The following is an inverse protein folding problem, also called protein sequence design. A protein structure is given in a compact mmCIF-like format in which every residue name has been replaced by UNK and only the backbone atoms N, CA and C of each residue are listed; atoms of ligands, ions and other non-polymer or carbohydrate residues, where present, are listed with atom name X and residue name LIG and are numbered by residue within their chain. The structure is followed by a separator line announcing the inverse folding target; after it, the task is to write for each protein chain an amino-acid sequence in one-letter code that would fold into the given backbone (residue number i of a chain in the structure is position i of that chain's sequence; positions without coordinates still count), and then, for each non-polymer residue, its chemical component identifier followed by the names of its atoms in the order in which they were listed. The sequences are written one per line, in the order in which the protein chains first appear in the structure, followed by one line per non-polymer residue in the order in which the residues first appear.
data_IF_598506545391
#
_entry.id   IF_598506545391
#
_cell.length_a   1.000
_cell.length_b   1.000
_cell.length_c   1.000
_cell.angle_alpha   90.00
_cell.angle_beta   90.00
_cell.angle_gamma   90.00
#
_symmetry.space_group_name_H-M   'P 1'
#
loop_
_entity.id
_entity.type
_entity.pdbx_description
1 polymer ?
#
# COMPACT_ATOMS: atom_id res chain seq x y z
N UNK A 1 12.86 25.61 -94.77
CA UNK A 1 12.56 25.44 -93.99
C UNK A 1 12.43 27.21 -93.12
N UNK A 2 10.90 27.92 -92.99
CA UNK A 2 9.73 27.51 -91.95
C UNK A 2 10.28 27.06 -90.82
N UNK A 3 10.19 27.74 -89.74
CA UNK A 3 8.83 29.03 -89.47
C UNK A 3 8.70 29.33 -87.80
N UNK A 4 8.52 30.87 -87.80
CA UNK A 4 7.75 31.66 -87.72
C UNK A 4 7.70 31.69 -86.03
N UNK A 5 7.30 32.89 -85.43
CA UNK A 5 7.01 32.96 -84.02
C UNK A 5 5.54 32.48 -83.37
N UNK A 6 5.46 32.48 -82.07
CA UNK A 6 4.39 33.52 -81.51
C UNK A 6 4.31 32.63 -80.09
N UNK A 7 4.23 33.19 -78.76
CA UNK A 7 2.76 33.24 -78.50
C UNK A 7 3.42 32.25 -77.01
N UNK A 8 3.46 32.96 -75.92
CA UNK A 8 2.21 33.29 -75.16
C UNK A 8 1.75 32.76 -73.92
N UNK A 9 1.47 33.23 -72.60
CA UNK A 9 0.90 32.97 -71.02
C UNK A 9 1.77 31.91 -70.35
N UNK A 10 2.49 32.87 -69.20
CA UNK A 10 2.88 32.35 -67.92
C UNK A 10 1.45 32.00 -67.10
N UNK A 11 1.02 31.58 -66.89
CA UNK A 11 -0.28 30.99 -65.94
C UNK A 11 0.38 30.81 -64.92
N UNK A 12 -0.16 31.78 -64.16
CA UNK A 12 0.06 31.81 -62.66
C UNK A 12 -1.34 30.84 -62.06
N UNK A 13 -0.20 29.34 -61.43
CA UNK A 13 -0.93 28.47 -60.83
C UNK A 13 -1.27 29.14 -59.41
N UNK A 14 -2.20 28.80 -58.75
CA UNK A 14 -2.53 29.15 -57.39
C UNK A 14 -1.68 28.19 -56.10
N UNK A 15 -1.07 28.71 -54.75
CA UNK A 15 -0.68 28.61 -53.76
C UNK A 15 -1.86 27.78 -53.30
N UNK A 16 -1.45 26.45 -52.87
CA UNK A 16 -2.11 25.65 -51.95
C UNK A 16 -2.91 26.23 -50.37
N UNK A 17 -3.91 26.20 -50.06
CA UNK A 17 -4.51 26.79 -48.70
C UNK A 17 -3.75 26.39 -47.79
N UNK A 18 -3.28 27.53 -46.85
CA UNK A 18 -2.83 27.15 -45.69
C UNK A 18 -3.31 25.82 -44.96
N UNK A 19 -2.47 25.42 -44.13
CA UNK A 19 -3.25 23.96 -42.96
C UNK A 19 -3.39 25.35 -42.14
N UNK A 20 -4.90 25.10 -41.49
CA UNK A 20 -5.08 25.95 -40.66
C UNK A 20 -4.82 24.88 -39.32
N UNK A 21 -4.41 25.27 -38.11
CA UNK A 21 -3.75 24.95 -36.73
C UNK A 21 -5.06 24.25 -36.21
N UNK A 22 -5.29 22.76 -36.76
CA UNK A 22 -5.99 21.79 -35.92
C UNK A 22 -6.07 22.23 -34.54
N UNK A 23 -6.78 22.85 -33.76
CA UNK A 23 -6.89 22.66 -32.34
C UNK A 23 -6.75 21.61 -31.79
N UNK A 24 -6.11 21.57 -30.70
CA UNK A 24 -6.20 20.15 -30.10
C UNK A 24 -7.23 18.88 -29.53
N UNK A 25 -7.49 18.31 -29.42
CA UNK A 25 -8.72 17.68 -29.21
C UNK A 25 -8.71 17.61 -27.95
N UNK A 26 -10.09 18.03 -27.13
CA UNK A 26 -10.47 17.51 -25.42
C UNK A 26 -9.96 16.29 -25.39
N UNK A 27 -8.43 16.12 -24.23
CA UNK A 27 -8.55 14.98 -23.49
C UNK A 27 -9.79 14.72 -22.80
N UNK A 28 -10.08 13.31 -22.86
CA UNK A 28 -11.30 12.73 -21.88
C UNK A 28 -10.81 13.04 -20.32
N UNK A 29 -11.93 13.30 -19.90
CA UNK A 29 -11.59 13.58 -18.21
C UNK A 29 -10.82 12.25 -17.84
N UNK A 30 -9.85 12.97 -17.26
CA UNK A 30 -9.32 11.67 -16.18
C UNK A 30 -9.93 11.28 -15.08
N UNK A 31 -10.14 9.91 -15.67
CA UNK A 31 -10.91 9.20 -14.34
C UNK A 31 -10.69 9.43 -12.60
N UNK A 32 -11.34 10.15 -11.64
CA UNK A 32 -10.91 10.42 -10.84
C UNK A 32 -10.45 9.59 -10.11
N UNK A 33 -9.38 9.19 -9.22
CA UNK A 33 -7.97 7.86 -8.47
C UNK A 33 -9.32 7.50 -7.84
N UNK A 34 -9.11 6.22 -8.36
CA UNK A 34 -10.45 4.79 -7.45
C UNK A 34 -9.56 4.85 -5.99
N UNK A 35 -10.52 5.49 -5.57
CA UNK A 35 -10.21 5.01 -4.28
C UNK A 35 -9.75 4.14 -3.63
N UNK A 36 -8.78 3.42 -3.43
CA UNK A 36 -8.04 2.38 -2.72
C UNK A 36 -8.74 1.30 -2.29
N UNK A 37 -9.12 -0.32 -2.96
CA UNK A 37 -10.29 -0.97 -2.47
C UNK A 37 -9.06 -1.89 -1.42
N UNK A 38 -10.06 -1.01 0.34
CA UNK A 38 -9.29 -1.46 1.41
C UNK A 38 -10.07 -2.58 1.57
N UNK A 39 -10.81 -3.64 1.06
CA UNK A 39 -11.24 -4.40 1.09
C UNK A 39 -10.74 -5.80 0.85
N UNK A 40 -9.60 -6.12 0.11
CA UNK A 40 -8.50 -6.97 0.03
C UNK A 40 -7.47 -6.60 1.06
N UNK A 41 -6.99 -7.91 1.76
CA UNK A 41 -5.93 -7.65 2.08
C UNK A 41 -4.70 -7.55 1.35
N UNK A 42 -3.80 -6.90 1.66
CA UNK A 42 -2.47 -6.41 0.97
C UNK A 42 -1.78 -8.03 0.98
N UNK A 43 -1.41 -8.45 1.94
CA UNK A 43 -0.88 -9.69 1.79
C UNK A 43 -2.37 -11.42 2.40
N UNK A 44 -1.79 -12.52 1.66
CA UNK A 44 -2.58 -13.50 1.89
C UNK A 44 -2.12 -13.97 2.99
N UNK A 45 -2.88 -15.03 3.58
CA UNK A 45 -2.77 -15.39 4.73
C UNK A 45 -1.81 -16.47 4.86
N UNK A 46 -1.90 -17.19 3.49
CA UNK A 46 -0.52 -17.99 3.21
C UNK A 46 0.49 -17.78 2.99
N UNK A 47 0.61 -16.66 2.68
CA UNK A 47 2.48 -15.33 2.19
C UNK A 47 2.38 -15.08 3.58
N UNK A 48 1.41 -14.56 4.42
CA UNK A 48 1.52 -13.56 5.70
C UNK A 48 2.25 -14.77 6.46
N UNK A 49 1.42 -15.89 6.54
CA UNK A 49 1.94 -17.38 7.51
C UNK A 49 3.67 -17.74 7.74
N UNK A 50 4.35 -17.84 5.78
CA UNK A 50 5.14 -18.12 5.81
C UNK A 50 6.21 -17.00 5.77
N UNK A 51 6.11 -15.63 5.60
CA UNK A 51 6.87 -14.91 5.95
C UNK A 51 7.25 -15.04 7.95
N UNK A 52 5.78 -14.88 8.16
CA UNK A 52 5.98 -15.13 9.92
C UNK A 52 6.82 -15.81 10.11
N UNK A 53 6.69 -17.69 9.53
CA UNK A 53 7.28 -18.75 10.03
C UNK A 53 9.01 -18.63 9.41
N UNK A 54 9.15 -18.25 8.63
CA UNK A 54 10.72 -17.70 8.29
C UNK A 54 11.78 -16.32 9.33
N UNK A 55 10.32 -15.50 9.86
CA UNK A 55 11.24 -14.38 10.94
C UNK A 55 10.96 -14.89 11.86
N UNK A 56 9.84 -16.24 12.37
CA UNK A 56 10.17 -16.57 13.69
C UNK A 56 11.47 -17.90 14.17
N UNK A 57 12.25 -18.37 13.22
CA UNK A 57 13.13 -19.56 12.74
C UNK A 57 13.43 -19.64 14.51
N UNK A 58 14.55 -18.45 14.89
CA UNK A 58 15.47 -18.75 15.70
C UNK A 58 14.44 -18.67 17.34
N UNK A 59 13.41 -17.88 16.99
CA UNK A 59 12.65 -17.89 18.12
C UNK A 59 12.11 -18.63 18.72
N UNK A 60 11.82 -19.89 17.92
CA UNK A 60 10.96 -21.51 18.24
C UNK A 60 11.98 -22.41 18.43
N UNK A 61 13.00 -22.13 18.51
CA UNK A 61 13.95 -23.00 19.37
C UNK A 61 13.46 -23.48 20.65
N UNK A 62 12.91 -24.90 20.93
CA UNK A 62 12.30 -25.45 21.96
C UNK A 62 11.26 -25.56 21.74
N UNK A 63 9.94 -24.83 21.30
CA UNK A 63 8.97 -25.14 21.02
C UNK A 63 8.60 -26.14 20.56
N UNK A 64 7.44 -27.12 20.64
CA UNK A 64 6.82 -28.08 20.17
C UNK A 64 6.05 -27.44 18.65
N UNK A 65 5.55 -28.22 17.56
CA UNK A 65 4.66 -27.69 16.89
C UNK A 65 3.93 -27.21 16.75
N UNK A 66 2.87 -28.20 17.84
CA UNK A 66 2.01 -27.89 18.24
C UNK A 66 1.36 -26.30 18.60
N UNK A 67 2.58 -26.23 19.36
CA UNK A 67 2.81 -24.24 20.03
C UNK A 67 3.16 -23.19 19.15
N UNK A 68 4.30 -23.94 18.16
CA UNK A 68 4.75 -22.98 17.35
C UNK A 68 3.21 -22.62 16.21
N UNK A 69 2.53 -23.56 16.08
CA UNK A 69 1.48 -23.26 15.38
C UNK A 69 -0.17 -22.39 15.40
N UNK A 70 0.10 -22.53 16.83
CA UNK A 70 -0.62 -21.92 17.40
C UNK A 70 -0.28 -19.82 17.68
N UNK A 71 1.15 -20.10 17.63
CA UNK A 71 1.66 -19.02 17.62
C UNK A 71 1.70 -18.04 16.38
N UNK A 72 1.63 -19.01 15.35
CA UNK A 72 2.01 -18.34 14.30
C UNK A 72 0.28 -17.97 13.61
N UNK A 73 -0.41 -18.88 13.91
CA UNK A 73 -2.24 -18.39 13.62
C UNK A 73 -1.97 -17.29 14.52
N UNK A 74 -1.79 -17.20 15.67
CA UNK A 74 -2.57 -15.77 16.23
C UNK A 74 -1.84 -14.94 15.61
N UNK A 75 -0.55 -14.75 15.43
CA UNK A 75 0.31 -13.58 14.57
C UNK A 75 -0.40 -13.00 13.26
N UNK A 76 -0.94 -14.45 12.73
CA UNK A 76 -1.67 -14.07 11.01
C UNK A 76 -2.98 -13.29 11.54
N UNK A 77 -3.60 -13.69 12.65
CA UNK A 77 -4.91 -13.11 12.84
C UNK A 77 -4.51 -11.33 13.48
N UNK A 78 -3.77 -11.43 14.37
CA UNK A 78 -3.26 -10.29 14.57
C UNK A 78 -2.75 -9.16 13.77
N UNK A 79 -2.04 -9.27 12.80
CA UNK A 79 -1.30 -8.81 12.08
C UNK A 79 -1.85 -8.02 10.74
N UNK A 80 -3.12 -9.78 10.02
CA UNK A 80 -4.36 -9.16 9.45
C UNK A 80 -5.10 -8.04 9.96
N UNK A 81 -5.68 -8.18 11.16
CA UNK A 81 -6.26 -6.87 12.09
C UNK A 81 -5.70 -5.88 11.94
N UNK A 82 -4.54 -5.36 12.31
CA UNK A 82 -3.72 -4.73 12.53
C UNK A 82 -3.55 -3.70 11.09
N UNK A 83 -3.27 -4.55 9.88
CA UNK A 83 -3.15 -4.06 8.42
C UNK A 83 -4.21 -3.21 7.85
N UNK A 84 -5.91 -3.95 8.41
CA UNK A 84 -6.75 -3.71 7.88
C UNK A 84 -7.09 -2.00 8.75
N UNK A 85 -6.84 -2.06 10.02
CA UNK A 85 -6.95 -0.87 11.02
C UNK A 85 -5.24 0.46 10.16
N UNK A 86 -4.65 -0.06 10.06
CA UNK A 86 -3.37 1.27 9.47
C UNK A 86 -3.80 1.61 7.82
N UNK A 87 -4.34 0.71 7.30
CA UNK A 87 -5.00 0.86 6.16
C UNK A 87 -6.42 1.80 6.06
N UNK A 88 -7.25 1.32 6.84
CA UNK A 88 -8.59 2.45 7.34
C UNK A 88 -7.95 3.89 7.80
N UNK A 89 -7.08 3.70 8.49
CA UNK A 89 -6.57 5.45 9.39
C UNK A 89 -5.63 6.09 8.30
N UNK A 90 -5.40 5.51 7.22
CA UNK A 90 -4.91 6.18 6.03
C UNK A 90 -3.44 6.26 5.84
N UNK A 91 -2.62 4.75 6.36
CA UNK A 91 -1.32 4.93 6.09
C UNK A 91 -1.26 4.16 4.40
N UNK A 92 0.08 4.65 4.07
CA UNK A 92 0.04 4.33 2.43
C UNK A 92 0.51 3.03 2.44
N UNK A 93 -0.50 2.41 1.44
CA UNK A 93 -0.20 0.92 1.02
C UNK A 93 0.45 0.69 0.46
N UNK A 94 1.53 1.15 -0.08
CA UNK A 94 2.48 1.11 -0.95
C UNK A 94 3.82 0.18 0.22
N UNK A 95 3.81 1.52 1.38
CA UNK A 95 4.84 0.83 2.44
C UNK A 95 4.19 -0.10 3.33
N UNK A 96 3.55 -0.23 3.80
CA UNK A 96 2.65 -1.68 3.50
C UNK A 96 3.23 -2.55 3.31
N UNK A 97 2.75 -2.97 2.02
CA UNK A 97 2.95 -3.84 0.76
C UNK A 97 4.55 -3.78 1.00
N UNK A 98 5.24 -3.34 1.48
CA UNK A 98 6.57 -3.80 1.59
C UNK A 98 7.23 -4.80 2.41
N UNK A 99 8.21 -5.76 2.42
CA UNK A 99 8.56 -6.87 3.19
C UNK A 99 9.28 -6.07 4.30
N UNK A 100 10.47 -5.33 4.22
CA UNK A 100 11.34 -4.64 4.96
C UNK A 100 9.83 -4.19 6.43
N UNK A 101 8.66 -3.26 6.04
CA UNK A 101 8.06 -2.34 6.66
C UNK A 101 7.28 -3.42 7.58
N UNK A 102 7.00 -4.30 6.85
CA UNK A 102 6.15 -5.44 7.71
C UNK A 102 6.96 -6.51 8.80
N UNK A 103 8.16 -6.32 8.43
CA UNK A 103 9.35 -6.83 9.71
C UNK A 103 9.17 -5.74 10.62
N UNK A 104 9.64 -4.46 10.33
CA UNK A 104 9.50 -3.23 11.18
C UNK A 104 8.62 -3.87 12.07
N UNK A 105 7.30 -3.78 11.22
CA UNK A 105 6.28 -3.66 12.07
C UNK A 105 5.68 -4.87 13.07
N UNK A 106 5.85 -6.20 12.65
CA UNK A 106 6.45 -7.30 13.71
C UNK A 106 7.10 -7.08 14.25
N UNK A 107 8.48 -6.51 14.33
CA UNK A 107 8.97 -6.40 15.45
C UNK A 107 8.65 -5.56 16.63
N UNK A 108 7.72 -4.92 16.40
CA UNK A 108 7.04 -4.11 17.35
C UNK A 108 5.74 -4.96 18.09
N UNK A 109 5.09 -5.47 17.31
CA UNK A 109 4.39 -6.47 17.61
C UNK A 109 4.51 -7.60 18.56
N UNK A 110 5.46 -8.64 17.93
CA UNK A 110 5.75 -10.15 18.21
C UNK A 110 6.87 -10.17 18.93
N UNK A 111 7.79 -9.09 19.01
CA UNK A 111 9.35 -9.10 19.60
C UNK A 111 9.91 -8.08 20.73
N UNK A 112 9.07 -8.50 21.78
CA UNK A 112 9.20 -7.29 23.10
C UNK A 112 10.57 -7.68 23.13
N UNK A 113 11.45 -6.24 23.11
CA UNK A 113 12.67 -6.44 23.20
C UNK A 113 13.60 -7.53 22.71
N UNK A 114 13.18 -7.90 21.59
CA UNK A 114 13.85 -9.10 21.08
C UNK A 114 13.50 -10.55 21.20
N UNK A 115 12.53 -10.60 22.12
CA UNK A 115 11.84 -11.78 22.75
C UNK A 115 10.33 -12.11 22.38
N UNK A 116 10.04 -13.31 21.65
CA UNK A 116 8.46 -13.40 21.25
C UNK A 116 7.84 -13.58 22.71
N UNK A 117 6.13 -13.16 22.44
CA UNK A 117 5.58 -12.60 23.20
C UNK A 117 4.79 -14.16 23.37
N UNK A 118 5.02 -13.94 25.28
CA UNK A 118 3.88 -15.41 25.69
C UNK A 118 2.66 -15.53 24.80
N UNK A 119 2.20 -16.95 24.97
CA UNK A 119 1.22 -17.38 24.79
C UNK A 119 -0.01 -16.89 25.28
N UNK A 120 -0.28 -16.57 26.25
CA UNK A 120 -1.13 -15.82 26.75
C UNK A 120 -1.29 -14.32 26.49
N UNK A 121 -0.15 -13.48 26.06
CA UNK A 121 0.07 -12.43 25.25
C UNK A 121 -0.92 -12.43 24.01
N UNK A 122 -0.70 -13.62 23.32
CA UNK A 122 -1.25 -13.72 22.36
C UNK A 122 -2.71 -13.95 22.15
N UNK A 123 -2.66 -15.19 22.88
CA UNK A 123 -4.73 -14.87 23.73
C UNK A 123 -5.31 -13.90 23.51
N UNK A 124 -4.23 -12.66 24.63
CA UNK A 124 -5.10 -11.38 24.77
C UNK A 124 -5.59 -10.56 23.67
N UNK A 125 -4.37 -10.54 22.71
CA UNK A 125 -4.05 -9.93 21.61
C UNK A 125 -5.36 -10.43 20.19
N UNK A 126 -5.01 -11.29 20.32
CA UNK A 126 -6.34 -12.29 19.56
C UNK A 126 -7.51 -11.23 20.01
N UNK A 127 -8.15 -12.09 20.95
CA UNK A 127 -9.28 -11.70 21.87
C UNK A 127 -9.48 -9.80 21.54
N UNK A 128 -8.63 -8.91 21.83
CA UNK A 128 -8.54 -7.32 21.81
C UNK A 128 -9.14 -6.88 20.61
N UNK A 129 -7.87 -7.50 19.12
CA UNK A 129 -8.10 -6.94 17.78
C UNK A 129 -9.49 -7.23 17.47
N UNK A 130 -10.26 -8.60 17.76
CA UNK A 130 -11.52 -9.06 17.70
C UNK A 130 -12.61 -8.48 17.81
N UNK A 131 -12.36 -7.78 19.16
CA UNK A 131 -13.10 -6.72 19.76
C UNK A 131 -13.28 -5.35 19.39
N UNK A 132 -12.42 -4.63 18.75
CA UNK A 132 -11.92 -3.85 18.05
C UNK A 132 -10.22 -3.55 17.80
N UNK A 133 -10.21 -3.17 16.90
CA UNK A 133 -8.27 -2.94 16.45
C UNK A 133 -7.74 -1.94 17.34
N UNK A 134 -8.15 -0.77 16.80
CA UNK A 134 -8.19 0.13 17.31
C UNK A 134 -7.65 0.81 18.50
N UNK A 135 -8.47 -0.57 19.87
CA UNK A 135 -8.70 -0.13 21.07
C UNK A 135 -7.69 -0.82 21.89
N UNK A 136 -7.29 -1.89 20.83
CA UNK A 136 -6.54 -3.09 21.56
C UNK A 136 -4.79 -2.77 21.34
N UNK A 137 -4.38 -3.20 22.54
CA UNK A 137 -2.63 -3.21 22.74
C UNK A 137 -1.97 -3.15 21.74
N UNK A 138 -1.70 -3.71 20.94
CA UNK A 138 -1.38 -4.46 20.13
C UNK A 138 -1.38 -2.80 19.05
N UNK A 139 -2.31 -2.74 18.54
CA UNK A 139 -2.22 -1.19 17.99
C UNK A 139 -1.74 -0.26 18.47
N UNK A 140 -2.08 0.09 19.92
CA UNK A 140 -1.46 0.97 20.47
C UNK A 140 -0.16 1.43 20.66
N UNK A 141 0.62 -0.02 20.80
CA UNK A 141 2.00 -0.07 20.71
C UNK A 141 2.44 0.09 19.51
N UNK A 142 2.09 0.32 17.92
CA UNK A 142 2.01 0.88 17.03
C UNK A 142 2.44 2.08 16.92
N UNK A 143 1.07 2.91 17.38
CA UNK A 143 0.81 4.08 17.06
C UNK A 143 1.63 4.75 17.72
N UNK A 144 2.23 4.36 19.16
CA UNK A 144 3.19 4.49 20.13
C UNK A 144 4.61 5.18 19.55
N UNK A 145 4.88 3.78 18.86
CA UNK A 145 6.21 3.54 17.91
C UNK A 145 6.08 4.93 17.15
N UNK A 146 5.08 4.53 16.26
CA UNK A 146 4.84 5.96 15.13
C UNK A 146 4.87 7.41 15.83
N UNK A 147 4.25 7.61 16.42
CA UNK A 147 4.13 8.94 16.97
C UNK A 147 6.03 9.27 18.12
N UNK A 148 6.27 8.24 18.17
CA UNK A 148 8.10 8.46 19.24
C UNK A 148 8.73 8.31 18.00
N UNK A 149 8.47 8.51 16.25
CA UNK A 149 9.24 8.20 15.82
C UNK A 149 10.38 7.37 15.72
N UNK A 150 9.83 5.93 16.25
CA UNK A 150 10.41 4.43 16.07
C UNK A 150 10.31 3.91 15.12
N UNK A 151 9.01 4.37 14.50
CA UNK A 151 8.55 3.68 13.38
C UNK A 151 7.68 4.66 12.24
N UNK A 152 8.50 4.81 10.94
CA UNK A 152 8.26 5.70 9.91
C UNK A 152 7.08 5.15 9.45
N UNK A 153 5.90 5.22 9.39
CA UNK A 153 4.84 5.04 8.62
C UNK A 153 4.26 6.34 7.89
N UNK A 154 4.04 6.62 6.58
CA UNK A 154 3.38 7.70 5.82
C UNK A 154 1.91 7.64 5.70
N UNK A 155 1.45 8.79 6.06
CA UNK A 155 -0.15 9.08 6.04
C UNK A 155 -0.39 9.41 4.89
N UNK A 156 -0.84 9.10 3.87
CA UNK A 156 -1.74 9.19 2.25
C UNK A 156 -2.69 9.98 2.29
N UNK A 157 -3.85 9.58 3.51
CA UNK A 157 -4.94 10.65 3.85
C UNK A 157 -5.15 11.70 4.83
N UNK A 158 -4.79 12.97 4.55
CA UNK A 158 -5.25 14.10 4.97
C UNK A 158 -6.14 14.12 5.82
N UNK A 159 -6.70 13.67 6.97
CA UNK A 159 -7.55 14.01 7.80
C UNK A 159 -8.06 15.31 8.00
N UNK A 160 -8.74 15.77 6.71
CA UNK A 160 -9.77 16.86 7.44
C UNK A 160 -10.33 17.00 8.65
N UNK A 161 -9.09 17.63 9.66
CA UNK A 161 -9.84 18.05 10.95
C UNK A 161 -10.93 19.23 10.38
N UNK A 162 -11.98 18.57 10.74
CA UNK A 162 -13.27 19.33 11.34
C UNK A 162 -13.21 20.30 12.42
N UNK A 163 -12.55 21.40 12.45
CA UNK A 163 -12.66 22.35 13.59
C UNK A 163 -14.28 22.82 13.92
N UNK A 164 -14.66 22.11 15.10
CA UNK A 164 -16.25 22.39 15.79
C UNK A 164 -15.79 22.98 17.12
#
# INVERSE_FOLDING_TARGET
MHVSSDGGTSSRAPLPPAEQPQAPEPLPPAEPPQAPDLSHPLLDDNTRRAELDERAGFHFVGLSEKNKDKVLLAQVQIERAIEKALLSDGYSRDELSQKSKRDEIRGFLFYRNGKLLSMKTYDSYVKEVQFGTHRSRPYKVLIDAISSSNLFLTKVKKIKRWER
#
